data_IF_465659449819
#
_entry.id   IF_465659449819
#
_cell.length_a   1.000
_cell.length_b   1.000
_cell.length_c   1.000
_cell.angle_alpha   90.00
_cell.angle_beta   90.00
_cell.angle_gamma   90.00
#
_symmetry.space_group_name_H-M   'P 1'
#
loop_
_entity.id
_entity.type
_entity.pdbx_description
1 polymer ?
#
# COMPACT_ATOMS: atom_id res chain seq x y z
N UNK A 1 -23.48 -11.55 16.19
CA UNK A 1 -22.90 -11.73 17.84
C UNK A 1 -21.72 -10.93 17.41
N UNK A 2 -21.90 -9.32 17.95
CA UNK A 2 -20.50 -8.85 18.14
C UNK A 2 -19.37 -8.78 18.96
N UNK A 3 -18.50 -9.65 18.33
CA UNK A 3 -17.23 -9.69 19.11
C UNK A 3 -17.09 -8.42 19.83
N UNK A 4 -16.50 -8.41 21.39
CA UNK A 4 -16.11 -7.25 22.11
C UNK A 4 -14.45 -7.09 21.54
N UNK A 5 -14.56 -5.67 20.80
CA UNK A 5 -13.04 -5.41 20.75
C UNK A 5 -12.23 -5.44 21.62
N UNK A 6 -10.85 -5.91 21.64
CA UNK A 6 -10.09 -6.18 22.82
C UNK A 6 -9.43 -5.15 22.97
N UNK A 7 -8.25 -4.68 24.19
CA UNK A 7 -7.41 -3.76 24.16
C UNK A 7 -5.94 -3.87 23.10
N UNK A 8 -5.93 -5.54 22.16
CA UNK A 8 -5.00 -5.65 21.39
C UNK A 8 -5.46 -5.34 19.96
N UNK A 9 -7.13 -5.12 19.74
CA UNK A 9 -7.45 -4.88 18.65
C UNK A 9 -7.16 -3.20 18.41
N UNK A 10 -7.45 -2.67 19.28
CA UNK A 10 -7.19 -0.83 19.40
C UNK A 10 -5.98 -0.87 19.73
N UNK A 11 -4.65 -1.36 19.87
CA UNK A 11 -3.10 -1.19 19.35
C UNK A 11 -2.99 -1.87 18.21
N UNK A 12 -3.57 -2.45 17.11
CA UNK A 12 -3.35 -2.79 16.12
C UNK A 12 -4.09 -1.42 15.28
N UNK A 13 -5.13 -1.09 15.51
CA UNK A 13 -5.96 0.27 14.51
C UNK A 13 -5.51 0.97 15.09
N UNK A 14 -4.39 1.61 16.23
CA UNK A 14 -3.43 2.57 15.86
C UNK A 14 -2.47 2.03 15.55
N UNK A 15 -2.15 1.33 15.18
CA UNK A 15 -0.70 0.99 14.02
C UNK A 15 -1.33 1.59 12.73
N UNK A 16 -2.70 1.19 12.29
CA UNK A 16 -2.93 2.08 11.29
C UNK A 16 -3.14 3.37 10.96
N UNK A 17 -3.09 4.24 11.63
CA UNK A 17 -2.80 6.04 12.01
C UNK A 17 -1.18 6.08 11.50
N UNK A 18 -0.50 5.04 11.31
CA UNK A 18 0.81 5.34 10.08
C UNK A 18 1.05 5.71 9.13
N UNK A 19 -0.17 5.57 8.55
CA UNK A 19 -0.39 5.41 7.23
C UNK A 19 -1.18 7.58 7.01
N UNK A 20 -2.06 7.56 7.74
CA UNK A 20 -2.57 8.54 7.18
C UNK A 20 -1.29 10.02 8.01
N UNK A 21 -0.66 9.69 9.33
CA UNK A 21 0.67 10.46 9.56
C UNK A 21 1.43 10.31 8.62
N UNK A 22 1.82 9.74 7.87
CA UNK A 22 2.90 9.45 6.95
C UNK A 22 2.34 10.35 5.49
N UNK A 23 1.07 10.25 5.29
CA UNK A 23 0.53 10.67 4.01
C UNK A 23 0.73 12.63 4.12
N UNK A 24 0.98 13.00 5.53
CA UNK A 24 1.57 14.65 5.24
C UNK A 24 2.38 14.48 4.83
N UNK A 25 3.62 13.72 4.73
CA UNK A 25 4.66 14.22 4.23
C UNK A 25 4.50 14.23 2.17
N UNK A 26 3.57 13.82 1.94
CA UNK A 26 2.87 13.55 0.28
C UNK A 26 2.29 14.87 -0.31
N UNK A 27 2.09 16.11 1.11
CA UNK A 27 1.35 16.92 0.49
C UNK A 27 2.71 18.28 0.30
N UNK A 28 3.63 17.81 1.57
CA UNK A 28 5.05 18.77 1.38
C UNK A 28 6.17 18.39 0.07
N UNK A 29 5.62 17.22 -0.40
CA UNK A 29 6.52 17.04 -1.35
C UNK A 29 6.08 17.12 -2.64
N UNK A 30 4.49 17.34 -2.64
CA UNK A 30 4.01 17.05 -4.13
C UNK A 30 3.61 18.80 -4.53
N UNK A 31 4.75 18.99 -5.04
CA UNK A 31 5.05 20.39 -5.78
C UNK A 31 6.65 19.78 -7.05
N UNK A 32 6.30 21.25 -7.60
CA UNK A 32 7.37 20.97 -8.76
C UNK A 32 8.45 22.17 -8.38
N UNK A 33 8.69 22.50 -6.92
CA UNK A 33 10.41 23.19 -6.23
C UNK A 33 11.24 22.28 -6.46
N UNK A 34 11.18 21.54 -6.75
CA UNK A 34 12.72 20.48 -6.81
C UNK A 34 12.79 20.24 -8.53
N UNK A 35 12.26 20.60 -9.40
CA UNK A 35 11.98 19.74 -10.99
C UNK A 35 11.19 18.78 -10.99
N UNK A 36 10.52 18.07 -11.98
CA UNK A 36 9.63 16.75 -12.17
C UNK A 36 10.27 16.24 -13.44
N UNK A 37 10.87 15.10 -13.22
CA UNK A 37 10.55 14.15 -14.85
C UNK A 37 9.56 13.72 -15.59
N UNK A 38 9.76 13.49 -16.92
CA UNK A 38 8.37 12.61 -17.24
C UNK A 38 9.32 11.27 -18.01
N UNK A 39 8.02 10.30 -17.18
CA UNK A 39 8.32 9.12 -17.41
C UNK A 39 7.63 8.81 -18.88
N UNK A 40 6.50 9.52 -18.93
CA UNK A 40 5.25 9.09 -20.49
C UNK A 40 6.10 8.28 -21.65
N UNK A 41 5.55 7.39 -22.06
CA UNK A 41 5.86 6.98 -23.14
C UNK A 41 4.57 6.97 -24.30
N UNK A 42 4.94 6.50 -25.34
CA UNK A 42 3.76 5.65 -26.97
C UNK A 42 3.20 5.64 -26.02
N UNK A 43 2.68 4.35 -25.13
CA UNK A 43 2.02 3.40 -24.76
C UNK A 43 0.77 4.45 -24.15
N UNK A 44 1.29 4.89 -23.24
CA UNK A 44 0.54 5.98 -22.53
C UNK A 44 -0.07 7.19 -23.21
N UNK A 45 0.04 7.69 -24.59
CA UNK A 45 -0.04 8.18 -25.27
C UNK A 45 -1.62 7.63 -25.86
N UNK A 46 -1.39 6.46 -26.09
CA UNK A 46 -2.43 5.65 -27.09
C UNK A 46 -3.87 5.39 -25.80
N UNK A 47 -3.42 5.23 -24.31
CA UNK A 47 -4.49 5.21 -23.61
C UNK A 47 -4.95 6.26 -23.56
N UNK A 48 -6.69 6.00 -24.09
CA UNK A 48 -7.72 7.35 -23.88
C UNK A 48 -7.97 7.95 -22.22
N UNK A 49 -8.63 8.91 -22.42
CA UNK A 49 -8.94 9.52 -20.85
C UNK A 49 -10.44 9.18 -20.80
N UNK A 50 -10.75 8.61 -19.88
CA UNK A 50 -12.28 8.45 -19.09
C UNK A 50 -12.85 8.68 -17.82
N UNK A 51 -13.36 9.74 -18.24
CA UNK A 51 -13.95 10.28 -16.94
C UNK A 51 -14.18 9.25 -15.74
N UNK A 52 -15.42 8.68 -16.10
CA UNK A 52 -16.00 7.42 -15.30
C UNK A 52 -15.25 6.82 -14.19
N UNK A 53 -13.38 6.57 -14.71
CA UNK A 53 -12.92 6.13 -14.02
C UNK A 53 -12.37 6.56 -12.49
N UNK A 54 -12.72 7.86 -12.29
CA UNK A 54 -12.90 8.74 -11.38
C UNK A 54 -13.69 8.01 -10.06
N UNK A 55 -14.48 7.51 -9.86
CA UNK A 55 -15.49 6.74 -9.29
C UNK A 55 -14.22 5.60 -8.56
N UNK A 56 -14.07 4.41 -9.00
CA UNK A 56 -13.02 3.55 -8.68
C UNK A 56 -11.68 4.04 -8.12
N UNK A 57 -11.19 5.74 -8.98
CA UNK A 57 -10.35 6.26 -8.09
C UNK A 57 -10.46 6.72 -6.54
N UNK A 58 -11.76 7.28 -6.43
CA UNK A 58 -11.90 7.72 -4.91
C UNK A 58 -12.68 6.73 -4.36
N UNK A 59 -12.75 5.42 -4.69
CA UNK A 59 -13.75 4.20 -3.75
C UNK A 59 -12.13 3.79 -3.49
N UNK A 60 -11.23 4.18 -3.89
CA UNK A 60 -9.61 3.88 -2.92
C UNK A 60 -9.84 4.00 -1.65
N UNK A 61 -10.14 5.29 -1.11
CA UNK A 61 -9.91 5.62 0.31
C UNK A 61 -10.43 4.09 1.08
N UNK A 62 -11.91 4.20 0.43
CA UNK A 62 -12.94 3.43 1.31
C UNK A 62 -12.25 1.78 0.93
N UNK A 63 -11.90 1.21 -0.05
CA UNK A 63 -10.93 -0.21 -0.29
C UNK A 63 -10.26 -0.18 0.63
N UNK A 64 -9.08 0.54 0.70
CA UNK A 64 -8.17 0.71 1.86
C UNK A 64 -8.07 0.44 3.12
N UNK A 65 -8.88 1.68 3.51
CA UNK A 65 -9.32 1.46 4.68
C UNK A 65 -10.45 0.13 5.46
N UNK A 66 -11.21 -0.54 4.52
CA UNK A 66 -12.09 -1.33 5.04
C UNK A 66 -11.19 -2.88 5.20
N UNK A 67 -10.46 -2.62 4.11
CA UNK A 67 -9.73 -4.44 3.82
C UNK A 67 -8.27 -4.15 4.36
N UNK A 68 -7.80 -3.28 5.36
CA UNK A 68 -7.00 -3.29 6.53
C UNK A 68 -7.51 -3.55 7.40
N UNK A 69 -8.90 -2.96 8.00
CA UNK A 69 -9.39 -3.26 8.87
C UNK A 69 -9.94 -4.70 9.07
N UNK A 70 -10.54 -4.93 7.79
CA UNK A 70 -10.80 -6.85 7.77
C UNK A 70 -9.97 -7.74 7.91
N UNK A 71 -8.61 -7.07 7.52
CA UNK A 71 -7.24 -7.70 7.83
C UNK A 71 -6.96 -8.16 9.20
N UNK A 72 -7.47 -6.95 9.92
CA UNK A 72 -7.13 -6.62 11.33
C UNK A 72 -7.27 -7.36 12.39
N UNK A 73 -9.18 -7.64 11.76
CA UNK A 73 -9.74 -8.85 12.40
C UNK A 73 -9.77 -10.15 12.29
N UNK A 74 -9.46 -10.14 10.84
CA UNK A 74 -9.39 -11.58 10.03
C UNK A 74 -8.12 -12.36 10.50
N UNK A 75 -7.33 -11.90 10.27
CA UNK A 75 -5.61 -12.12 10.40
C UNK A 75 -4.57 -11.88 11.01
N UNK A 76 -4.40 -11.45 12.55
CA UNK A 76 -4.21 -9.88 12.84
C UNK A 76 -2.22 -10.13 12.30
N UNK A 77 -1.88 -11.63 12.13
CA UNK A 77 -0.25 -11.65 12.06
C UNK A 77 0.12 -10.89 10.79
N UNK A 78 -0.52 -11.17 9.95
CA UNK A 78 -0.62 -11.15 8.66
C UNK A 78 -1.13 -9.47 8.06
N UNK A 79 -1.93 -9.22 8.98
CA UNK A 79 -2.77 -7.12 8.88
C UNK A 79 -0.87 -6.70 9.54
N UNK A 80 -0.09 -7.24 10.35
CA UNK A 80 0.84 -6.56 11.00
C UNK A 80 2.05 -6.37 9.42
N UNK A 81 2.36 -7.64 8.61
CA UNK A 81 2.81 -7.91 7.66
C UNK A 81 2.34 -7.07 6.30
N UNK A 82 1.21 -6.37 6.23
CA UNK A 82 0.66 -6.24 5.65
C UNK A 82 0.63 -4.72 5.36
N UNK A 83 0.38 -4.15 6.92
CA UNK A 83 0.85 -2.39 7.17
C UNK A 83 2.34 -2.21 7.79
N UNK A 84 2.83 -3.50 7.78
CA UNK A 84 4.57 -2.84 7.64
C UNK A 84 5.29 -2.46 6.45
N UNK A 85 4.74 -3.28 5.39
CA UNK A 85 4.72 -2.97 3.76
C UNK A 85 4.73 -2.47 3.17
N UNK A 86 3.30 -1.45 3.18
CA UNK A 86 2.40 -0.68 3.14
C UNK A 86 3.80 0.58 3.46
N UNK A 87 3.54 0.28 5.19
CA UNK A 87 4.62 2.29 5.42
C UNK A 87 5.81 1.94 4.94
N UNK A 88 6.36 1.25 5.18
CA UNK A 88 7.89 0.68 4.00
C UNK A 88 7.62 1.03 2.61
N UNK A 89 6.75 0.73 1.95
CA UNK A 89 6.77 1.06 0.54
C UNK A 89 6.18 2.76 0.60
N UNK A 90 5.58 3.09 1.40
CA UNK A 90 5.63 4.82 1.56
C UNK A 90 6.68 5.47 1.47
N UNK A 91 7.43 5.00 2.45
CA UNK A 91 8.73 5.32 2.92
C UNK A 91 9.34 5.73 1.49
N UNK A 92 9.50 4.81 1.28
CA UNK A 92 10.53 4.36 -0.07
C UNK A 92 10.21 5.38 -1.28
N UNK A 93 8.81 5.15 -1.52
CA UNK A 93 8.07 6.48 -2.53
C UNK A 93 8.29 7.79 -2.03
N UNK A 94 8.42 8.63 -0.88
CA UNK A 94 8.84 9.32 -0.61
C UNK A 94 10.32 10.08 -1.00
N UNK A 95 11.35 8.68 -0.15
CA UNK A 95 12.69 8.88 -0.95
C UNK A 95 12.46 9.21 -2.23
N UNK A 96 12.06 8.66 -3.17
CA UNK A 96 11.97 9.18 -4.26
C UNK A 96 11.53 10.39 -4.97
N UNK A 97 9.96 10.21 -4.58
CA UNK A 97 9.71 11.79 -4.74
C UNK A 97 10.51 13.20 -4.51
N UNK A 98 11.86 12.85 -3.15
CA UNK A 98 12.09 13.97 -3.04
C UNK A 98 13.55 13.79 -3.41
N UNK A 99 14.02 12.67 -4.27
CA UNK A 99 15.51 12.69 -5.07
C UNK A 99 15.05 12.93 -6.54
N UNK A 100 14.20 11.99 -6.82
CA UNK A 100 13.75 11.78 -8.40
C UNK A 100 12.34 12.13 -8.44
N UNK A 101 11.42 13.16 -8.48
CA UNK A 101 10.06 13.56 -8.53
C UNK A 101 9.71 13.27 -10.38
N UNK A 102 8.94 12.84 -10.27
CA UNK A 102 8.12 12.65 -11.91
C UNK A 102 6.75 13.40 -11.98
N UNK A 103 6.59 13.95 -13.37
CA UNK A 103 5.05 14.33 -13.45
C UNK A 103 4.22 13.61 -14.48
N UNK A 104 2.80 13.82 -14.65
CA UNK A 104 2.17 13.21 -15.53
C UNK A 104 1.43 14.42 -16.49
N UNK A 105 1.31 14.63 -17.85
CA UNK A 105 0.66 15.40 -18.53
C UNK A 105 -0.70 15.15 -18.21
N UNK A 106 -1.85 16.13 -18.28
CA UNK A 106 -2.90 15.95 -17.95
C UNK A 106 -3.58 16.78 -18.93
N UNK A 107 -4.86 16.20 -19.49
CA UNK A 107 -5.36 16.86 -20.69
C UNK A 107 -6.02 17.94 -20.45
N UNK A 108 -6.71 18.91 -21.22
CA UNK A 108 -7.85 19.78 -20.36
C UNK A 108 -9.07 19.23 -20.94
N UNK A 109 -9.76 19.30 -20.00
CA UNK A 109 -10.89 19.10 -19.37
C UNK A 109 -11.92 19.61 -19.60
N UNK A 110 -11.72 20.76 -20.28
CA UNK A 110 -13.14 22.42 -20.44
C UNK A 110 -13.90 21.83 -21.60
N UNK A 111 -13.71 20.75 -22.41
CA UNK A 111 -14.27 20.43 -24.09
C UNK A 111 -15.11 19.13 -23.79
N UNK A 112 -15.06 18.60 -22.37
CA UNK A 112 -15.56 17.26 -22.36
C UNK A 112 -16.99 17.41 -21.76
N UNK A 113 -18.13 16.97 -22.41
CA UNK A 113 -19.48 16.33 -22.17
C UNK A 113 -19.58 15.38 -21.33
N UNK A 114 -19.49 15.34 -20.07
CA UNK A 114 -19.56 14.05 -19.03
C UNK A 114 -19.90 14.91 -17.43
N UNK A 115 -20.56 14.10 -16.88
CA UNK A 115 -21.14 14.16 -15.80
C UNK A 115 -20.54 13.90 -14.25
N UNK A 116 -19.48 13.36 -14.98
CA UNK A 116 -17.87 13.02 -13.93
C UNK A 116 -16.57 13.94 -14.24
N UNK A 117 -16.79 14.97 -14.87
CA UNK A 117 -15.79 16.08 -15.25
C UNK A 117 -15.46 17.01 -13.93
N UNK A 118 -16.77 17.29 -13.21
CA UNK A 118 -16.63 18.10 -12.05
C UNK A 118 -15.68 17.13 -11.08
N UNK A 119 -15.60 15.92 -10.64
CA UNK A 119 -15.03 15.01 -9.56
C UNK A 119 -13.30 14.91 -9.86
N UNK A 120 -13.67 15.08 -11.40
CA UNK A 120 -11.94 14.86 -12.52
C UNK A 120 -11.54 16.11 -11.94
N UNK A 121 -12.22 17.21 -11.98
CA UNK A 121 -11.55 18.67 -11.63
C UNK A 121 -11.14 18.25 -9.91
N UNK A 122 -12.55 17.81 -9.08
CA UNK A 122 -11.46 18.33 -8.03
C UNK A 122 -10.46 17.43 -7.79
N UNK A 123 -10.60 16.00 -7.76
CA UNK A 123 -9.08 15.23 -7.79
C UNK A 123 -8.09 15.99 -8.37
N UNK A 124 -8.29 16.73 -9.44
CA UNK A 124 -6.66 17.46 -10.27
C UNK A 124 -6.52 18.26 -9.21
N UNK A 125 -7.24 19.00 -8.60
CA UNK A 125 -7.44 20.30 -7.72
C UNK A 125 -6.71 19.89 -6.75
N UNK A 126 -6.72 19.30 -5.93
CA UNK A 126 -6.37 18.59 -4.74
C UNK A 126 -5.09 18.00 -4.80
N UNK A 127 -5.10 16.88 -5.73
CA UNK A 127 -3.82 15.78 -5.65
C UNK A 127 -3.42 16.63 -6.90
N UNK A 128 -2.41 17.37 -7.11
CA UNK A 128 -1.29 17.85 -8.44
C UNK A 128 -0.63 16.60 -8.68
N UNK A 129 -0.12 17.32 -9.66
CA UNK A 129 0.56 16.03 -11.07
C UNK A 129 1.84 16.21 -10.73
N UNK A 130 2.41 15.89 -9.02
CA UNK A 130 3.71 15.51 -8.70
C UNK A 130 4.02 14.87 -8.20
N UNK A 131 4.82 13.76 -7.53
CA UNK A 131 5.26 12.17 -7.43
C UNK A 131 4.57 11.65 -7.58
N UNK A 132 4.55 11.18 -9.42
CA UNK A 132 3.71 9.93 -10.07
C UNK A 132 4.29 8.86 -9.78
N UNK A 133 5.91 9.10 -9.51
CA UNK A 133 6.66 7.59 -9.64
C UNK A 133 7.28 7.62 -8.39
N UNK A 134 7.10 6.20 -7.63
CA UNK A 134 6.11 5.12 -8.22
C UNK A 134 4.93 5.38 -7.51
N UNK A 135 4.00 5.00 -8.11
CA UNK A 135 2.46 5.53 -7.77
C UNK A 135 2.40 4.65 -6.46
N UNK A 136 1.25 5.65 -5.58
CA UNK A 136 1.74 5.42 -4.15
C UNK A 136 -0.77 4.94 -3.92
N UNK A 137 -1.00 5.32 -5.41
CA UNK A 137 -2.78 4.49 -5.29
C UNK A 137 -2.23 3.32 -6.04
N UNK A 138 -1.29 2.90 -6.39
CA UNK A 138 -1.23 1.25 -7.05
C UNK A 138 -0.47 0.69 -5.85
N UNK A 139 0.15 1.37 -5.08
CA UNK A 139 1.07 0.64 -3.83
C UNK A 139 -0.01 0.15 -3.26
N UNK A 140 -0.82 1.15 -2.20
CA UNK A 140 -1.55 0.64 -1.72
C UNK A 140 -3.08 -0.40 -1.97
N UNK A 141 -3.56 -0.35 -3.09
CA UNK A 141 -4.15 -1.12 -3.74
C UNK A 141 -3.89 -2.62 -3.89
N UNK A 142 -2.55 -2.40 -4.12
CA UNK A 142 -2.02 -4.17 -4.67
C UNK A 142 -1.41 -4.57 -3.19
N UNK A 143 -0.47 -3.41 -2.42
CA UNK A 143 -0.69 -4.19 -1.04
C UNK A 143 -1.25 -4.72 -0.32
N UNK A 144 -2.73 -3.94 -0.04
CA UNK A 144 -3.90 -4.63 0.32
C UNK A 144 -4.32 -5.71 -0.47
N UNK A 145 -4.26 -5.87 -1.84
CA UNK A 145 -4.54 -6.78 -2.84
C UNK A 145 -4.14 -8.23 -2.12
N UNK A 146 -2.25 -8.30 -2.54
CA UNK A 146 -1.16 -8.94 -2.04
C UNK A 146 -1.65 -9.54 -0.31
N UNK A 147 -1.37 -8.68 0.40
CA UNK A 147 -1.98 -9.14 1.58
C UNK A 147 -3.18 -9.96 2.29
N UNK A 148 -4.61 -9.43 1.80
CA UNK A 148 -5.63 -10.52 1.66
C UNK A 148 -5.33 -11.70 0.98
N UNK A 149 -4.25 -11.85 0.20
CA UNK A 149 -4.28 -13.11 -1.12
C UNK A 149 -3.16 -14.27 0.10
N UNK A 150 -2.44 -13.58 0.75
CA UNK A 150 -1.63 -14.42 1.78
C UNK A 150 -2.14 -15.03 2.79
N UNK A 151 -3.73 -14.59 3.35
CA UNK A 151 -4.11 -15.17 4.47
C UNK A 151 -5.30 -16.46 3.84
N UNK A 152 -4.82 -17.48 4.43
CA UNK A 152 -4.97 -18.67 4.63
C UNK A 152 -6.48 -18.76 4.88
N UNK A 153 -6.72 -17.81 5.54
CA UNK A 153 -7.89 -18.06 6.21
C UNK A 153 -9.35 -16.66 5.72
N UNK A 154 -9.17 -16.28 4.64
CA UNK A 154 -10.00 -15.50 3.49
C UNK A 154 -10.53 -16.56 2.81
N UNK A 155 -11.68 -16.15 2.51
CA UNK A 155 -12.56 -16.89 1.26
C UNK A 155 -11.86 -16.32 0.06
N UNK A 156 -12.23 -17.15 -1.33
CA UNK A 156 -11.84 -17.17 -2.21
C UNK A 156 -12.87 -15.95 -2.76
N UNK A 157 -14.27 -15.50 -2.28
CA UNK A 157 -14.97 -14.49 -2.84
C UNK A 157 -14.40 -13.29 -2.55
N UNK A 158 -13.73 -13.27 -1.52
CA UNK A 158 -13.33 -12.01 -0.79
C UNK A 158 -12.29 -11.40 -1.63
N UNK A 159 -11.31 -12.72 -2.17
CA UNK A 159 -10.04 -12.47 -2.62
C UNK A 159 -10.92 -12.13 -4.58
N UNK A 160 -11.19 -12.60 -4.53
CA UNK A 160 -12.10 -12.14 -6.22
C UNK A 160 -12.48 -10.69 -6.00
N UNK A 161 -13.00 -10.46 -4.77
CA UNK A 161 -13.66 -8.83 -4.65
C UNK A 161 -12.91 -7.81 -4.66
N UNK A 162 -11.43 -8.48 -4.27
CA UNK A 162 -10.43 -7.33 -3.66
C UNK A 162 -9.40 -6.96 -5.08
N UNK A 163 -9.58 -8.33 -5.71
CA UNK A 163 -8.74 -8.34 -6.96
C UNK A 163 -9.43 -7.16 -7.87
N UNK A 164 -10.53 -7.47 -8.16
CA UNK A 164 -11.73 -6.55 -9.27
C UNK A 164 -11.19 -5.24 -8.73
N UNK A 165 -11.40 -5.04 -7.29
CA UNK A 165 -11.43 -3.30 -6.65
C UNK A 165 -9.96 -3.31 -6.79
N UNK A 166 -8.91 -3.75 -6.40
CA UNK A 166 -7.43 -3.17 -6.57
C UNK A 166 -7.13 -2.77 -8.36
N UNK A 167 -7.41 -4.01 -9.18
CA UNK A 167 -7.37 -3.97 -11.07
C UNK A 167 -7.92 -2.62 -10.94
N UNK A 168 -9.16 -2.36 -11.00
CA UNK A 168 -10.29 -1.12 -11.24
C UNK A 168 -9.44 0.21 -10.82
N UNK A 169 -8.85 -0.36 -9.37
CA UNK A 169 -8.09 1.45 -8.98
C UNK A 169 -6.77 1.62 -9.31
N UNK A 170 -6.21 0.51 -9.75
CA UNK A 170 -5.28 0.74 -10.62
C UNK A 170 -5.39 1.54 -12.09
N UNK A 171 -5.98 0.29 -12.55
CA UNK A 171 -6.79 0.55 -13.87
C UNK A 171 -7.11 1.55 -13.92
N UNK A 172 -8.09 2.60 -13.24
CA UNK A 172 -8.32 4.09 -13.09
C UNK A 172 -7.36 5.12 -13.15
N UNK A 173 -6.03 4.92 -12.45
CA UNK A 173 -5.31 5.83 -12.15
C UNK A 173 -4.60 6.23 -13.59
N UNK A 174 -4.65 5.36 -14.78
CA UNK A 174 -3.99 5.48 -15.89
C UNK A 174 -5.39 6.23 -16.76
N UNK A 175 -6.44 5.94 -16.68
CA UNK A 175 -7.71 6.14 -17.45
C UNK A 175 -8.05 7.73 -17.11
N UNK A 176 -7.55 8.20 -15.77
CA UNK A 176 -8.14 9.12 -15.66
C UNK A 176 -6.61 10.20 -15.73
N UNK A 177 -5.57 9.98 -16.49
CA UNK A 177 -4.27 10.56 -16.35
C UNK A 177 -3.42 11.15 -15.24
N UNK A 178 -3.50 10.44 -13.61
CA UNK A 178 -2.79 10.66 -12.64
C UNK A 178 -1.78 9.93 -12.91
N UNK A 179 -1.32 8.44 -13.73
CA UNK A 179 -0.24 8.28 -13.63
C UNK A 179 -0.05 7.32 -15.04
N UNK A 180 0.88 6.98 -15.42
CA UNK A 180 1.58 6.68 -16.21
C UNK A 180 2.06 4.88 -16.42
N UNK A 181 2.10 4.07 -17.08
CA UNK A 181 2.79 2.47 -16.90
C UNK A 181 3.70 2.69 -16.38
N UNK A 182 5.02 3.46 -16.34
CA UNK A 182 5.83 2.94 -15.52
C UNK A 182 5.71 3.67 -14.00
N UNK A 183 4.74 4.33 -13.90
CA UNK A 183 4.49 4.31 -12.47
C UNK A 183 4.02 3.29 -11.92
N UNK A 184 3.22 2.13 -12.39
CA UNK A 184 2.54 0.86 -11.87
C UNK A 184 3.50 -0.13 -12.07
N UNK A 185 4.53 -0.10 -12.85
CA UNK A 185 5.31 -1.13 -12.93
C UNK A 185 6.57 -0.83 -11.49
N UNK A 186 6.60 0.20 -10.85
CA UNK A 186 7.61 1.04 -10.20
C UNK A 186 6.88 0.30 -8.63
N UNK A 187 5.52 0.83 -8.93
CA UNK A 187 4.18 0.53 -7.67
C UNK A 187 5.10 -1.40 -7.14
N UNK A 188 4.78 -2.15 -8.06
CA UNK A 188 4.91 -3.40 -8.05
C UNK A 188 6.22 -3.47 -7.50
N UNK A 189 7.14 -2.97 -8.39
CA UNK A 189 8.48 -3.62 -7.79
C UNK A 189 8.64 -3.33 -6.38
N UNK A 190 8.33 -2.18 -6.02
CA UNK A 190 8.39 -1.42 -4.39
C UNK A 190 7.96 -2.55 -3.65
N UNK A 191 6.60 -2.76 -3.73
CA UNK A 191 5.76 -3.21 -2.83
C UNK A 191 6.26 -5.24 -2.93
N UNK A 192 6.74 -5.42 -3.95
CA UNK A 192 7.36 -7.25 -3.87
C UNK A 192 8.59 -7.10 -3.25
N UNK A 193 9.61 -5.94 -3.24
CA UNK A 193 10.66 -5.72 -2.57
C UNK A 193 10.18 -5.60 -1.05
N UNK A 194 9.63 -4.66 -0.73
CA UNK A 194 9.34 -4.57 0.78
C UNK A 194 8.36 -5.44 1.20
N UNK A 195 7.67 -6.54 0.49
CA UNK A 195 7.15 -7.80 1.47
C UNK A 195 8.10 -9.11 1.54
N UNK A 196 8.84 -9.05 0.76
CA UNK A 196 10.25 -9.63 0.57
C UNK A 196 11.20 -9.47 1.85
N UNK A 197 11.61 -8.29 1.73
CA UNK A 197 12.04 -7.68 3.39
C UNK A 197 11.23 -7.96 4.40
N UNK A 198 9.97 -7.42 4.74
CA UNK A 198 9.11 -8.34 5.77
C UNK A 198 9.20 -9.52 6.35
N UNK A 199 9.24 -10.34 4.94
CA UNK A 199 9.46 -11.87 5.54
C UNK A 199 10.97 -12.11 5.87
N UNK A 200 12.01 -11.70 5.33
CA UNK A 200 13.24 -11.93 5.67
C UNK A 200 13.30 -11.42 7.44
N UNK A 201 12.79 -9.70 7.33
CA UNK A 201 13.41 -9.53 8.93
C UNK A 201 12.23 -10.55 9.76
N UNK A 202 11.53 -10.83 9.52
CA UNK A 202 10.44 -12.02 10.28
C UNK A 202 11.12 -13.43 10.62
N UNK A 203 12.01 -14.32 9.36
CA UNK A 203 12.41 -15.07 9.36
C UNK A 203 13.99 -14.96 10.05
N UNK A 204 14.35 -13.97 9.94
CA UNK A 204 15.52 -14.00 10.92
C UNK A 204 15.58 -13.79 12.72
N UNK A 205 14.36 -12.68 12.68
CA UNK A 205 13.55 -12.83 14.31
C UNK A 205 13.26 -13.85 14.80
N UNK A 206 12.67 -14.76 14.16
CA UNK A 206 12.00 -15.79 14.28
C UNK A 206 13.15 -17.49 15.18
N UNK A 207 13.92 -16.93 13.99
CA UNK A 207 15.60 -17.80 14.06
C UNK A 207 15.94 -17.77 15.14
N UNK A 208 16.40 -16.35 15.61
CA UNK A 208 17.20 -15.59 16.61
C UNK A 208 16.36 -16.04 18.01
N UNK A 209 14.98 -15.87 18.00
CA UNK A 209 14.29 -16.49 19.05
C UNK A 209 14.17 -17.64 19.59
N UNK A 210 14.36 -18.37 18.83
CA UNK A 210 14.35 -20.26 18.42
C UNK A 210 15.68 -20.50 18.87
N UNK A 211 16.63 -20.14 19.14
CA UNK A 211 17.78 -20.52 19.65
C UNK A 211 18.10 -20.45 20.87
N UNK A 212 17.93 -18.56 20.83
CA UNK A 212 17.98 -18.13 22.35
C UNK A 212 17.35 -18.99 23.21
N UNK A 213 15.77 -19.37 23.08
CA UNK A 213 14.96 -20.80 23.69
C UNK A 213 15.57 -22.13 23.69
N UNK A 214 15.76 -22.52 22.62
CA UNK A 214 17.34 -23.58 23.22
C UNK A 214 18.34 -23.70 23.95
N UNK A 215 18.88 -22.65 23.89
CA UNK A 215 20.21 -22.53 24.69
C UNK A 215 19.65 -21.98 26.24
N UNK A 216 18.48 -21.34 26.16
CA UNK A 216 18.03 -21.15 27.42
C UNK A 216 17.22 -22.97 28.62
N UNK A 217 16.89 -23.50 27.43
CA UNK A 217 16.48 -24.67 27.70
C UNK A 217 17.56 -25.84 28.30
N UNK A 218 18.63 -25.53 27.31
CA UNK A 218 19.79 -26.33 27.65
C UNK A 218 20.66 -25.92 29.68
N UNK A 219 20.47 -24.64 29.60
CA UNK A 219 21.30 -24.71 30.61
C UNK A 219 20.33 -24.61 31.93
N UNK A 220 19.15 -25.03 31.65
CA UNK A 220 18.22 -25.36 32.81
C UNK A 220 18.21 -26.58 33.54
N UNK A 221 18.07 -27.50 31.65
CA UNK A 221 18.53 -28.80 32.01
C UNK A 221 20.00 -29.07 32.87
N UNK A 222 21.15 -28.85 32.55
CA UNK A 222 22.53 -28.83 32.73
C UNK A 222 22.18 -28.23 34.74
N UNK A 223 21.43 -27.66 35.02
CA UNK A 223 21.45 -27.18 36.27
C UNK A 223 20.34 -28.10 37.32
N UNK A 224 19.60 -28.79 36.21
CA UNK A 224 18.66 -29.84 37.15
C UNK A 224 19.66 -31.10 37.74
N UNK A 225 20.35 -31.69 36.63
CA UNK A 225 21.56 -32.81 36.66
C UNK A 225 22.75 -32.38 37.49
N UNK A 226 23.05 -30.99 37.99
CA UNK A 226 23.91 -30.62 38.54
C UNK A 226 23.56 -30.75 40.30
N UNK A 227 22.38 -30.51 40.73
CA UNK A 227 21.47 -30.24 41.97
C UNK A 227 20.97 -31.70 42.45
N UNK A 228 21.19 -33.06 41.39
CA UNK A 228 20.99 -34.32 41.94
C UNK A 228 22.30 -35.09 42.43
N UNK A 229 23.44 -34.65 41.83
CA UNK A 229 24.43 -35.41 41.92
C UNK A 229 25.52 -34.87 43.71
#
# INVERSE_FOLDING_TARGET
>A
MFQRITKQDWKALLFFLSIPALGIFYNFLNNSHRGAESLVTDIDHSVPFLPIFVLPYIAWYAFVLFSIIYLCFKDRPNYYRTVAALNLSLIICYIIYFVYQTTVPRPDISGYDSLFIPLVNIIYNMDKPFNCFPSIHVVQAYVVMKGIHQSSSIQRGIKLVTNVMALLIIASTVFIKQHVILDIIGAVLVVESMFLLVYAVESLYQKRRGKTKRERLRRLGDREVSVER
#
